data_IF_664706699702
#
_entry.id   IF_664706699702
#
_cell.length_a   1.000
_cell.length_b   1.000
_cell.length_c   1.000
_cell.angle_alpha   90.00
_cell.angle_beta   90.00
_cell.angle_gamma   90.00
#
_symmetry.space_group_name_H-M   'P 1'
#
loop_
_entity.id
_entity.type
_entity.pdbx_description
1 polymer ?
#
# COMPACT_ATOMS: atom_id res chain seq x y z
N UNK A 1 -8.38 -27.71 7.62
CA UNK A 1 -7.23 -27.39 7.94
C UNK A 1 -6.25 -28.46 7.07
N UNK A 2 -5.11 -28.40 6.29
CA UNK A 2 -4.59 -29.26 5.37
C UNK A 2 -3.35 -29.41 6.18
N UNK A 3 -2.70 -28.47 6.82
CA UNK A 3 -1.56 -28.48 7.38
C UNK A 3 -1.43 -28.06 8.97
N UNK A 4 -1.58 -26.59 8.73
CA UNK A 4 -1.63 -25.61 10.35
C UNK A 4 -2.49 -24.48 9.92
N UNK A 5 -2.91 -23.76 10.79
CA UNK A 5 -3.60 -22.94 10.50
C UNK A 5 -2.18 -21.24 9.78
N UNK A 6 -1.10 -21.60 10.89
CA UNK A 6 -0.42 -21.08 10.12
C UNK A 6 0.08 -20.83 8.98
N UNK A 7 0.42 -22.44 8.68
CA UNK A 7 1.31 -22.89 7.36
C UNK A 7 0.20 -22.39 6.35
N UNK A 8 -0.70 -22.46 6.04
CA UNK A 8 -1.90 -22.28 4.90
C UNK A 8 -2.33 -21.05 5.18
N UNK A 9 -2.23 -20.35 6.12
CA UNK A 9 -1.97 -18.51 5.90
C UNK A 9 -1.05 -18.17 4.99
N UNK A 10 -0.17 -18.54 5.49
CA UNK A 10 1.67 -18.06 4.86
C UNK A 10 1.23 -18.44 3.57
N UNK A 11 1.13 -19.21 2.75
CA UNK A 11 1.28 -19.97 1.59
C UNK A 11 0.29 -19.11 0.66
N UNK A 12 -1.27 -18.59 1.15
CA UNK A 12 -2.28 -18.04 0.78
C UNK A 12 -1.88 -16.89 0.85
N UNK A 13 -1.15 -16.20 1.52
CA UNK A 13 -0.63 -14.72 1.99
C UNK A 13 0.53 -14.65 0.79
N UNK A 14 1.50 -15.21 0.47
CA UNK A 14 2.15 -15.41 -0.77
C UNK A 14 1.80 -15.50 -1.86
N UNK A 15 0.66 -16.66 -2.30
CA UNK A 15 0.06 -16.04 -3.61
C UNK A 15 -0.25 -15.03 -3.65
N UNK A 16 -1.29 -14.22 -2.68
CA UNK A 16 -1.92 -13.06 -2.62
C UNK A 16 -0.75 -11.57 -2.99
N UNK A 17 0.41 -12.01 -2.39
CA UNK A 17 1.47 -11.32 -2.66
C UNK A 17 2.48 -10.94 -4.34
N UNK A 18 2.35 -12.26 -4.74
CA UNK A 18 2.71 -12.40 -6.16
C UNK A 18 1.04 -11.85 -7.13
N UNK A 19 0.51 -12.22 -6.95
CA UNK A 19 -0.67 -11.47 -7.78
C UNK A 19 -1.12 -10.42 -7.18
N UNK A 20 -0.95 -9.68 -6.55
CA UNK A 20 -1.16 -7.98 -6.11
C UNK A 20 0.52 -7.62 -7.35
N UNK A 21 1.65 -8.02 -7.21
CA UNK A 21 2.69 -7.70 -7.66
C UNK A 21 2.13 -7.45 -9.35
N UNK A 22 1.46 -8.70 -9.59
CA UNK A 22 1.27 -9.07 -11.26
C UNK A 22 0.26 -7.93 -11.53
N UNK A 23 -0.72 -7.69 -10.74
CA UNK A 23 -1.92 -6.36 -10.75
C UNK A 23 -1.06 -5.17 -10.71
N UNK A 24 -0.01 -5.03 -10.10
CA UNK A 24 0.85 -3.48 -10.35
C UNK A 24 1.73 -3.37 -10.95
N UNK A 25 2.69 -4.81 -11.41
CA UNK A 25 3.16 -4.18 -12.53
C UNK A 25 2.40 -4.10 -13.84
N UNK A 26 1.23 -4.49 -13.70
CA UNK A 26 0.55 -4.53 -15.14
C UNK A 26 -0.40 -3.64 -15.77
N UNK A 27 -0.91 -2.53 -14.07
CA UNK A 27 -1.98 -1.04 -14.56
C UNK A 27 -0.95 -0.41 -13.64
N UNK A 28 0.28 -0.23 -13.18
CA UNK A 28 0.60 0.66 -11.89
C UNK A 28 1.96 0.84 -13.23
N UNK A 29 1.73 1.83 -14.07
CA UNK A 29 2.99 2.25 -15.06
C UNK A 29 3.74 2.91 -14.07
N UNK A 30 5.34 2.55 -13.41
CA UNK A 30 5.49 2.84 -12.18
C UNK A 30 6.62 4.40 -13.05
N UNK A 31 6.69 4.28 -14.07
CA UNK A 31 7.60 5.19 -15.12
C UNK A 31 7.31 6.64 -15.17
N UNK A 32 5.55 6.09 -16.07
CA UNK A 32 4.80 7.00 -15.93
C UNK A 32 4.36 7.97 -14.98
N UNK A 33 4.19 7.07 -13.35
CA UNK A 33 3.97 7.74 -12.30
C UNK A 33 5.03 8.51 -11.82
N UNK A 34 6.57 8.21 -11.93
CA UNK A 34 7.53 8.76 -11.60
C UNK A 34 7.82 10.09 -12.33
N UNK A 35 7.17 10.26 -13.55
CA UNK A 35 7.32 11.19 -14.82
C UNK A 35 6.33 12.95 -14.17
N UNK A 36 5.11 12.02 -14.27
CA UNK A 36 3.83 12.77 -13.38
C UNK A 36 4.72 12.89 -12.33
N UNK A 37 5.05 12.64 -11.39
CA UNK A 37 5.46 13.18 -10.00
C UNK A 37 6.15 14.67 -10.32
N UNK A 38 7.55 14.32 -10.69
CA UNK A 38 8.47 15.07 -11.35
C UNK A 38 7.62 16.35 -11.61
N UNK A 39 6.62 16.24 -12.77
CA UNK A 39 5.76 17.44 -13.49
C UNK A 39 5.13 18.25 -12.27
N UNK A 40 4.82 17.51 -11.46
CA UNK A 40 3.56 18.21 -10.35
C UNK A 40 4.69 19.25 -8.99
N UNK A 41 5.87 18.65 -9.06
CA UNK A 41 7.05 18.82 -8.44
C UNK A 41 7.63 20.42 -8.87
N UNK A 42 7.36 20.31 -10.37
CA UNK A 42 8.04 21.47 -11.30
C UNK A 42 6.92 22.46 -11.50
N UNK A 43 5.47 22.01 -11.41
CA UNK A 43 4.58 22.81 -11.67
C UNK A 43 4.15 23.82 -9.76
N UNK A 44 4.60 22.85 -8.70
CA UNK A 44 4.25 23.45 -7.98
C UNK A 44 5.64 24.43 -7.47
N UNK A 45 6.68 24.52 -8.04
CA UNK A 45 7.53 25.34 -7.31
C UNK A 45 7.40 26.73 -8.42
N UNK A 46 6.83 26.56 -9.61
CA UNK A 46 6.48 27.84 -10.61
C UNK A 46 4.92 28.57 -10.08
N UNK A 47 3.99 27.81 -9.45
CA UNK A 47 3.47 27.98 -9.15
C UNK A 47 3.38 29.28 -7.40
N UNK A 48 4.40 28.69 -7.19
CA UNK A 48 4.72 29.38 -5.91
C UNK A 48 5.62 30.96 -6.07
N UNK A 49 6.65 30.66 -6.97
CA UNK A 49 7.02 31.56 -7.59
C UNK A 49 6.13 32.86 -8.27
N UNK A 50 4.70 32.36 -9.02
CA UNK A 50 3.74 32.66 -9.71
C UNK A 50 2.94 33.91 -8.47
N UNK A 51 2.57 33.43 -7.59
CA UNK A 51 2.15 33.66 -6.35
C UNK A 51 2.47 34.88 -5.64
N UNK A 52 3.41 34.90 -5.70
CA UNK A 52 4.45 36.17 -5.29
C UNK A 52 4.06 37.70 -6.22
N UNK A 53 3.31 36.99 -7.52
CA UNK A 53 3.19 38.46 -8.52
C UNK A 53 2.10 38.82 -8.18
N UNK A 54 1.60 40.08 -8.01
CA UNK A 54 0.29 40.54 -8.21
C UNK A 54 -0.56 40.99 -9.74
N UNK A 55 0.09 40.68 -10.36
CA UNK A 55 -0.13 41.05 -11.89
C UNK A 55 -1.48 40.19 -12.53
N UNK A 56 -2.20 40.69 -13.11
CA UNK A 56 -3.59 40.07 -13.73
C UNK A 56 -3.12 38.44 -14.50
N UNK A 57 -1.75 38.69 -15.25
CA UNK A 57 -1.19 37.57 -16.22
C UNK A 57 -0.68 36.14 -15.75
N UNK A 58 0.09 36.49 -14.35
CA UNK A 58 0.24 36.18 -13.17
C UNK A 58 -1.08 35.44 -12.93
N UNK A 59 -2.27 35.80 -12.75
CA UNK A 59 -3.11 35.68 -11.95
C UNK A 59 -3.69 34.01 -12.74
N UNK A 60 -3.95 34.77 -14.22
CA UNK A 60 -4.36 33.72 -15.13
C UNK A 60 -3.17 32.72 -15.67
N UNK A 61 -1.97 32.51 -15.25
CA UNK A 61 -1.24 31.50 -15.72
C UNK A 61 -1.03 30.46 -14.47
N UNK A 62 -1.61 31.12 -12.92
CA UNK A 62 -1.82 30.53 -11.99
C UNK A 62 -2.65 29.26 -11.95
N UNK A 63 -4.35 30.20 -12.60
CA UNK A 63 -5.41 29.29 -12.81
C UNK A 63 -4.86 28.26 -14.07
N UNK A 64 -4.35 28.28 -15.34
CA UNK A 64 -4.08 27.60 -15.58
C UNK A 64 -2.77 26.20 -15.09
N UNK A 65 -2.20 26.63 -14.76
CA UNK A 65 -0.84 25.76 -13.78
C UNK A 65 -1.73 25.00 -12.48
N UNK A 66 -3.17 25.37 -11.76
CA UNK A 66 -3.78 24.96 -11.24
C UNK A 66 -4.91 23.55 -11.98
N UNK A 67 -5.19 24.04 -12.81
CA UNK A 67 -6.07 23.11 -13.81
C UNK A 67 -5.49 21.96 -14.46
N UNK A 68 -4.02 22.05 -14.98
CA UNK A 68 -2.89 21.11 -15.24
C UNK A 68 -2.55 20.32 -14.01
N UNK A 69 -1.91 20.92 -13.09
CA UNK A 69 -2.07 19.99 -11.85
C UNK A 69 -2.95 18.87 -11.26
N UNK A 70 -4.43 19.38 -11.65
CA UNK A 70 -5.18 19.01 -10.81
C UNK A 70 -5.62 18.02 -11.53
N UNK A 71 -5.56 18.31 -13.31
CA UNK A 71 -5.14 17.04 -14.56
C UNK A 71 -4.60 15.69 -14.39
N UNK A 72 -3.29 16.25 -13.92
CA UNK A 72 -1.98 14.81 -13.73
C UNK A 72 -2.63 14.35 -12.50
N UNK A 73 -2.87 15.13 -11.01
CA UNK A 73 -3.29 14.64 -10.49
C UNK A 73 -4.36 13.29 -10.45
N UNK A 74 -5.96 13.71 -11.07
CA UNK A 74 -6.92 12.84 -11.32
C UNK A 74 -6.56 11.73 -12.71
N UNK A 75 -5.64 12.03 -13.24
CA UNK A 75 -4.92 10.69 -13.65
C UNK A 75 -4.08 9.75 -13.21
N UNK A 76 -3.36 10.49 -12.28
CA UNK A 76 -2.61 9.50 -11.36
C UNK A 76 -3.40 8.80 -10.06
N UNK A 77 -4.56 9.64 -9.92
CA UNK A 77 -6.08 8.64 -8.80
C UNK A 77 -6.61 7.62 -9.77
N UNK A 78 -6.65 7.93 -11.30
CA UNK A 78 -7.67 6.58 -11.82
C UNK A 78 -6.57 5.60 -12.20
N UNK A 79 -5.29 5.72 -12.49
CA UNK A 79 -4.63 4.66 -12.50
C UNK A 79 -4.53 4.31 -11.00
N UNK A 80 -4.11 4.63 -10.00
CA UNK A 80 -4.64 3.94 -8.40
C UNK A 80 -5.58 3.41 -8.66
N UNK A 81 -6.93 3.70 -9.01
CA UNK A 81 -8.30 3.07 -8.86
C UNK A 81 -8.67 2.19 -9.45
N UNK A 82 -7.52 1.79 -10.81
CA UNK A 82 -7.61 0.31 -11.84
C UNK A 82 -7.18 -0.52 -10.66
N UNK A 83 -5.88 -0.03 -10.17
CA UNK A 83 -5.41 -1.42 -9.37
C UNK A 83 -5.87 -1.76 -8.32
N UNK A 84 -6.31 -0.37 -7.30
CA UNK A 84 -7.99 -0.67 -6.02
C UNK A 84 -8.43 -1.83 -6.50
N UNK A 85 -9.19 -1.49 -7.86
CA UNK A 85 -10.46 -2.05 -8.42
C UNK A 85 -9.92 -3.90 -8.00
N UNK A 86 -9.27 -4.16 -9.27
CA UNK A 86 -8.32 -5.17 -9.87
C UNK A 86 -8.30 -6.03 -8.59
N UNK A 87 -7.48 -5.09 -7.33
CA UNK A 87 -6.80 -5.87 -6.00
C UNK A 87 -8.32 -6.28 -5.06
N UNK A 88 -9.31 -5.60 -5.49
CA UNK A 88 -10.64 -5.71 -4.33
C UNK A 88 -11.63 -6.86 -4.83
N UNK A 89 -11.33 -7.20 -6.63
CA UNK A 89 -11.86 -8.66 -7.00
C UNK A 89 -11.32 -9.50 -6.38
N UNK A 90 -9.93 -9.68 -5.56
CA UNK A 90 -9.05 -10.87 -6.06
C UNK A 90 -9.05 -10.75 -4.29
N UNK A 91 -8.73 -9.42 -3.70
CA UNK A 91 -8.77 -9.88 -1.82
C UNK A 91 -9.77 -10.09 -1.36
N UNK A 92 -11.17 -9.76 -1.57
CA UNK A 92 -12.55 -10.11 -1.37
C UNK A 92 -12.80 -11.15 -0.79
N UNK A 93 -12.39 -12.20 -2.25
CA UNK A 93 -12.85 -13.48 -2.11
C UNK A 93 -11.70 -14.27 -0.82
N UNK A 94 -10.76 -14.12 -1.30
CA UNK A 94 -9.63 -14.66 -0.24
C UNK A 94 -9.80 -14.33 1.38
N UNK A 95 -10.17 -13.20 1.46
CA UNK A 95 -11.02 -13.06 2.94
C UNK A 95 -11.78 -13.41 3.30
N UNK A 96 -13.22 -13.94 2.39
CA UNK A 96 -14.14 -14.29 2.66
C UNK A 96 -13.56 -15.85 2.76
N UNK A 97 -13.36 -16.13 1.83
CA UNK A 97 -12.32 -17.95 2.45
C UNK A 97 -11.53 -17.75 3.85
N UNK A 98 -10.77 -17.45 3.53
CA UNK A 98 -9.69 -17.37 4.95
C UNK A 98 -10.70 -16.75 6.45
N UNK A 99 -11.33 -16.10 6.06
CA UNK A 99 -13.01 -16.06 7.71
C UNK A 99 -13.41 -17.05 7.43
N UNK A 100 -13.94 -17.78 6.66
CA UNK A 100 -14.82 -18.59 7.08
C UNK A 100 -14.22 -19.78 7.37
N UNK A 101 -12.68 -19.70 6.61
CA UNK A 101 -12.08 -21.30 7.49
C UNK A 101 -11.27 -20.93 8.86
N UNK A 102 -10.64 -20.19 9.17
CA UNK A 102 -10.29 -19.56 9.94
C UNK A 102 -10.70 -18.34 10.79
N UNK A 103 -11.86 -18.23 10.82
CA UNK A 103 -12.68 -17.11 11.71
C UNK A 103 -11.89 -17.23 13.01
N UNK A 104 -11.73 -18.14 13.75
CA UNK A 104 -11.91 -18.95 14.80
C UNK A 104 -10.46 -19.23 15.48
N UNK A 105 -9.59 -19.16 14.46
CA UNK A 105 -8.22 -19.34 14.41
C UNK A 105 -7.53 -18.68 15.26
N UNK A 106 -7.03 -19.28 16.40
CA UNK A 106 -5.96 -18.32 17.01
C UNK A 106 -4.76 -18.97 17.07
N UNK A 107 -3.65 -17.88 16.34
CA UNK A 107 -2.06 -18.62 16.34
C UNK A 107 -1.09 -18.18 17.40
N UNK A 108 -0.29 -19.00 17.65
CA UNK A 108 0.72 -18.47 18.79
C UNK A 108 2.00 -17.94 17.89
N UNK A 109 2.04 -16.52 17.99
CA UNK A 109 3.69 -16.03 17.67
C UNK A 109 4.66 -16.50 17.89
N UNK A 110 5.72 -16.58 16.97
CA UNK A 110 7.18 -17.29 17.58
C UNK A 110 7.75 -15.92 18.30
N UNK A 111 7.02 -14.50 18.46
CA UNK A 111 7.54 -13.29 18.80
C UNK A 111 6.56 -13.03 19.67
N UNK A 112 6.58 -11.90 20.94
CA UNK A 112 5.77 -10.71 21.08
C UNK A 112 5.68 -9.56 20.22
N UNK A 113 4.65 -9.29 19.93
CA UNK A 113 3.83 -8.30 18.52
C UNK A 113 3.68 -7.04 19.53
N UNK A 114 3.95 -6.07 19.78
CA UNK A 114 3.21 -4.96 20.39
C UNK A 114 2.05 -4.38 19.56
N UNK A 115 0.75 -4.14 20.36
CA UNK A 115 -0.39 -4.30 19.82
C UNK A 115 -1.42 -3.74 20.57
N UNK A 116 -2.34 -2.96 20.00
CA UNK A 116 -3.39 -1.81 21.02
C UNK A 116 -3.36 -2.57 22.35
N UNK A 117 -3.62 -2.54 23.09
CA UNK A 117 -3.88 -2.84 24.50
C UNK A 117 -5.42 -3.33 25.04
N UNK A 118 -5.96 -2.24 24.38
CA UNK A 118 -7.86 -1.82 24.33
C UNK A 118 -8.18 -1.43 23.14
N UNK A 119 -7.55 -1.56 22.05
CA UNK A 119 -8.21 -1.24 20.58
C UNK A 119 -8.25 0.16 20.52
N UNK A 120 -8.48 0.40 19.22
CA UNK A 120 -8.36 1.71 18.40
C UNK A 120 -9.45 2.69 18.69
N UNK A 121 -9.82 3.12 19.51
CA UNK A 121 -11.16 4.47 20.01
C UNK A 121 -10.78 5.74 19.48
N UNK A 122 -11.42 6.54 19.06
CA UNK A 122 -11.03 7.49 17.95
C UNK A 122 -10.85 8.43 19.02
N UNK A 123 -12.09 8.50 20.23
CA UNK A 123 -12.29 9.52 20.97
C UNK A 123 -12.26 9.09 22.10
N UNK A 124 -11.51 8.05 22.48
CA UNK A 124 -11.04 7.25 23.99
C UNK A 124 -9.12 6.92 23.87
N UNK A 125 -8.75 8.75 23.74
CA UNK A 125 -7.14 8.62 23.86
C UNK A 125 -6.28 7.74 24.95
N UNK A 126 -6.87 7.32 26.04
CA UNK A 126 -6.93 5.96 27.64
C UNK A 126 -6.70 5.00 26.31
N UNK A 127 -7.24 4.31 25.09
CA UNK A 127 -7.31 3.05 25.33
C UNK A 127 -6.21 2.52 24.46
N UNK A 128 -5.35 3.79 23.81
CA UNK A 128 -4.24 3.56 22.79
C UNK A 128 -2.63 3.14 23.52
N UNK A 129 -3.39 2.56 24.75
CA UNK A 129 -2.18 1.91 25.45
C UNK A 129 -1.29 0.84 24.36
N UNK A 130 -0.28 0.20 24.35
CA UNK A 130 0.56 -0.89 23.45
C UNK A 130 0.73 -1.96 24.77
N UNK A 131 0.88 -2.81 24.42
CA UNK A 131 0.81 -4.41 24.96
C UNK A 131 1.20 -4.89 23.60
N UNK A 132 2.16 -6.22 24.47
CA UNK A 132 3.13 -7.84 23.92
C UNK A 132 1.92 -8.82 24.00
N UNK A 133 1.40 -8.74 22.88
CA UNK A 133 0.56 -10.01 22.68
C UNK A 133 1.84 -11.10 22.27
N UNK A 134 1.50 -12.69 22.83
CA UNK A 134 2.27 -13.84 21.92
C UNK A 134 0.74 -14.66 21.22
N UNK A 135 -0.41 -13.81 21.00
CA UNK A 135 -1.22 -15.02 20.13
C UNK A 135 -2.06 -13.57 18.88
N UNK A 136 -2.22 -14.07 17.86
CA UNK A 136 -3.03 -13.48 17.37
C UNK A 136 -4.27 -13.74 16.56
N UNK A 137 -5.27 -13.87 16.05
CA UNK A 137 -6.19 -14.02 15.39
C UNK A 137 -5.50 -14.48 13.51
N UNK A 138 -6.33 -14.68 12.79
CA UNK A 138 -5.60 -15.24 11.35
C UNK A 138 -5.82 -14.00 10.75
N UNK A 139 -6.53 -13.35 10.94
CA UNK A 139 -6.22 -11.93 10.58
C UNK A 139 -4.51 -10.96 10.59
N UNK A 140 -4.42 -10.87 12.32
CA UNK A 140 -3.22 -10.52 12.52
C UNK A 140 -1.97 -10.90 11.93
N UNK A 141 -2.20 -12.62 12.20
CA UNK A 141 -0.83 -13.56 11.01
C UNK A 141 -0.98 -13.17 9.59
N UNK A 142 -2.23 -13.57 9.23
CA UNK A 142 -1.97 -13.13 7.74
C UNK A 142 -1.38 -11.68 7.39
N UNK A 143 -1.87 -10.86 7.78
CA UNK A 143 -1.45 -9.01 7.99
C UNK A 143 0.57 -9.26 8.35
N UNK A 144 0.86 -9.92 9.51
CA UNK A 144 2.94 -9.93 9.79
C UNK A 144 3.06 -10.86 8.65
N UNK A 145 2.74 -12.30 8.04
CA UNK A 145 3.35 -12.72 6.90
C UNK A 145 3.20 -12.05 5.22
N UNK A 146 2.28 -11.06 5.26
CA UNK A 146 1.86 -10.27 3.89
C UNK A 146 3.27 -9.35 4.12
N UNK A 147 3.39 -9.01 4.91
CA UNK A 147 4.14 -7.65 6.06
C UNK A 147 5.24 -8.22 5.44
N UNK A 148 6.06 -9.41 6.06
CA UNK A 148 7.14 -9.56 5.78
C UNK A 148 7.59 -10.58 4.74
N UNK A 149 6.70 -10.96 4.18
CA UNK A 149 6.98 -11.20 2.19
C UNK A 149 7.12 -9.88 1.79
N UNK A 150 6.63 -9.29 1.81
CA UNK A 150 6.48 -7.86 0.77
C UNK A 150 7.76 -7.08 1.11
N UNK A 151 8.48 -7.07 2.21
CA UNK A 151 9.27 -6.06 2.81
C UNK A 151 10.91 -7.36 2.12
N UNK A 152 10.80 -8.85 2.68
CA UNK A 152 11.63 -9.48 1.42
C UNK A 152 12.10 -9.44 0.10
N UNK A 153 10.34 -9.41 -0.33
CA UNK A 153 10.63 -9.48 -1.53
C UNK A 153 10.58 -7.73 -2.72
N UNK A 154 11.04 -6.48 -1.68
CA UNK A 154 11.62 -5.23 -2.06
C UNK A 154 13.11 -5.23 -1.70
N UNK A 155 13.19 -6.26 -0.35
CA UNK A 155 14.78 -6.07 -0.47
C UNK A 155 15.89 -6.74 -1.40
N UNK A 156 14.84 -8.06 -2.04
CA UNK A 156 15.46 -8.62 -3.09
C UNK A 156 15.36 -8.33 -4.38
N UNK A 157 14.56 -7.71 -4.55
CA UNK A 157 14.49 -6.73 -6.20
C UNK A 157 15.67 -5.69 -6.19
N UNK A 158 15.62 -4.97 -4.99
CA UNK A 158 16.45 -3.78 -5.17
C UNK A 158 18.41 -4.76 -4.84
N UNK A 159 18.46 -5.76 -4.48
CA UNK A 159 19.93 -6.15 -4.37
C UNK A 159 20.35 -6.84 -5.71
N UNK A 160 19.25 -7.90 -6.61
CA UNK A 160 19.49 -8.63 -7.63
C UNK A 160 19.66 -6.98 -8.57
N UNK A 161 18.87 -6.24 -8.56
CA UNK A 161 19.23 -4.53 -9.19
C UNK A 161 20.82 -3.94 -8.95
N UNK A 162 20.97 -4.65 -7.90
CA UNK A 162 22.14 -3.55 -7.55
C UNK A 162 23.70 -4.80 -8.13
N UNK A 163 23.16 -5.70 -8.20
CA UNK A 163 24.00 -7.24 -9.06
C UNK A 163 24.18 -7.03 -10.46
N UNK A 164 23.06 -6.40 -10.59
CA UNK A 164 22.92 -6.10 -12.93
C UNK A 164 22.15 -6.92 -13.35
N UNK A 165 21.74 -8.15 -11.87
CA UNK A 165 20.74 -9.29 -12.83
C UNK A 165 19.66 -9.13 -13.57
N UNK A 166 18.77 -7.41 -12.82
CA UNK A 166 17.75 -7.11 -13.63
C UNK A 166 18.16 -5.97 -14.06
N UNK A 167 18.19 -6.19 -15.67
CA UNK A 167 17.97 -4.53 -16.30
C UNK A 167 16.60 -4.73 -17.13
N UNK A 168 15.68 -3.96 -16.12
CA UNK A 168 14.16 -3.51 -16.18
C UNK A 168 13.52 -2.41 -15.83
#
# INVERSE_FOLDING_TARGET
MIISAMIDIAVISLVLVILSQIIQKKFGNRDEMKEKQKLIKEKQAQMKELMGKEDQKSKNDLETLEKEMMQHMQEMMGGTMKIMKYSLVIFLPAFAILGFFYGEAIIDLPFEIPWLANGFDLFNLGTWGIDLYEQTNWYGWYFLVYLGITIVMNIGKKLLKKIGVMNG
#
